data_IF_483069196948
#
_entry.id   IF_483069196948
#
_cell.length_a   1.000
_cell.length_b   1.000
_cell.length_c   1.000
_cell.angle_alpha   90.00
_cell.angle_beta   90.00
_cell.angle_gamma   90.00
#
_symmetry.space_group_name_H-M   'P 1'
#
loop_
_entity.id
_entity.type
_entity.pdbx_description
1 polymer ?
#
# COMPACT_ATOMS: atom_id res chain seq x y z
N UNK A 1 -12.56 5.82 -20.64
CA UNK A 1 -11.25 4.91 -19.69
C UNK A 1 -10.60 6.82 -19.27
N UNK A 2 -10.75 6.72 -18.20
CA UNK A 2 -9.26 7.09 -17.48
C UNK A 2 -8.02 6.68 -16.29
N UNK A 3 -7.28 6.52 -16.85
CA UNK A 3 -6.03 6.12 -16.29
C UNK A 3 -5.42 6.86 -14.80
N UNK A 4 -5.72 6.59 -13.69
CA UNK A 4 -4.97 7.00 -12.70
C UNK A 4 -4.10 6.67 -12.36
N UNK A 5 -2.59 7.27 -11.99
CA UNK A 5 -1.53 7.19 -11.32
C UNK A 5 -1.75 7.34 -9.84
N UNK A 6 -1.91 6.24 -8.74
CA UNK A 6 -1.74 5.88 -7.39
C UNK A 6 -0.65 5.68 -7.20
N UNK A 7 0.51 5.51 -7.60
CA UNK A 7 2.18 5.62 -7.17
C UNK A 7 2.96 6.82 -6.67
N UNK A 8 3.89 6.79 -5.48
CA UNK A 8 4.52 7.75 -4.91
C UNK A 8 5.65 7.55 -5.66
N UNK A 9 6.24 8.77 -6.13
CA UNK A 9 7.80 8.72 -6.29
C UNK A 9 8.58 8.13 -5.59
N UNK A 10 9.49 7.23 -6.26
CA UNK A 10 10.88 6.56 -5.42
C UNK A 10 12.36 7.38 -6.19
N UNK A 11 12.57 7.93 -4.78
CA UNK A 11 13.55 9.12 -4.81
C UNK A 11 14.79 9.11 -3.41
N UNK A 12 15.84 9.29 -3.49
CA UNK A 12 16.73 9.41 -2.36
C UNK A 12 16.24 10.06 -1.06
N UNK A 13 15.34 10.58 -1.06
CA UNK A 13 14.73 11.50 0.11
C UNK A 13 13.07 10.98 -0.01
N UNK A 14 12.67 9.97 -0.30
CA UNK A 14 11.53 9.71 -0.22
C UNK A 14 11.61 9.02 1.05
N UNK A 15 9.89 9.32 2.15
CA UNK A 15 9.69 8.84 3.57
C UNK A 15 9.73 7.14 3.75
N UNK A 16 10.85 6.73 4.45
CA UNK A 16 10.71 5.20 4.58
C UNK A 16 10.00 4.74 6.10
N UNK A 17 9.61 3.90 6.62
CA UNK A 17 9.38 3.44 7.91
C UNK A 17 10.81 3.21 8.43
N UNK A 18 10.37 4.07 9.82
CA UNK A 18 11.89 3.66 10.88
C UNK A 18 12.63 2.38 10.84
N UNK A 19 13.96 2.36 10.84
CA UNK A 19 14.94 1.09 10.44
C UNK A 19 15.20 0.81 9.34
N UNK A 20 14.69 1.68 8.38
CA UNK A 20 14.64 0.96 6.48
C UNK A 20 15.52 1.70 6.11
N UNK A 21 16.43 1.50 5.15
CA UNK A 21 17.45 2.19 4.69
C UNK A 21 16.66 2.91 3.47
N UNK A 22 17.66 3.96 3.56
CA UNK A 22 17.17 5.07 2.19
C UNK A 22 17.32 4.66 1.31
N UNK A 23 16.57 5.08 -0.16
CA UNK A 23 16.89 4.74 -1.75
C UNK A 23 18.32 5.51 -1.84
N UNK A 24 18.97 4.36 -2.32
CA UNK A 24 20.24 5.28 -2.87
C UNK A 24 20.48 4.67 -4.92
N UNK A 25 20.28 5.45 -5.63
CA UNK A 25 20.47 5.64 -7.11
C UNK A 25 21.95 5.65 -7.23
N UNK A 26 22.70 5.03 -7.81
CA UNK A 26 24.02 5.26 -8.12
C UNK A 26 24.44 4.88 -9.89
N UNK A 27 25.01 5.87 -10.21
CA UNK A 27 25.20 6.15 -11.58
C UNK A 27 26.15 4.95 -12.13
N UNK A 28 26.01 4.36 -12.67
CA UNK A 28 26.89 3.03 -12.64
C UNK A 28 27.35 3.74 -14.09
N UNK A 29 26.98 3.87 -15.15
CA UNK A 29 27.39 4.04 -16.58
C UNK A 29 27.22 5.71 -17.02
N UNK A 30 27.68 6.10 -17.64
CA UNK A 30 27.55 7.48 -18.02
C UNK A 30 27.41 7.87 -20.08
N UNK A 31 26.53 8.23 -20.42
CA UNK A 31 26.53 8.48 -22.01
C UNK A 31 27.54 8.38 -22.40
N UNK A 32 28.63 9.61 -21.93
CA UNK A 32 29.83 10.36 -22.56
C UNK A 32 30.77 9.06 -22.84
N UNK A 33 30.90 8.31 -21.56
CA UNK A 33 32.13 7.05 -21.65
C UNK A 33 31.84 5.91 -22.05
N UNK A 34 30.31 5.78 -21.71
CA UNK A 34 29.87 4.17 -22.18
C UNK A 34 29.21 4.27 -23.60
N UNK A 35 28.34 5.16 -23.97
CA UNK A 35 27.33 5.34 -24.82
C UNK A 35 26.17 5.00 -24.81
N UNK A 36 26.05 4.67 -23.47
CA UNK A 36 24.49 4.31 -22.41
C UNK A 36 24.89 4.72 -21.22
N UNK A 37 23.62 5.42 -20.52
CA UNK A 37 23.73 5.38 -18.91
C UNK A 37 22.93 4.37 -18.64
N UNK A 38 23.03 3.93 -17.08
CA UNK A 38 22.21 3.19 -15.87
C UNK A 38 22.86 3.60 -14.58
N UNK A 39 21.66 2.80 -13.57
CA UNK A 39 22.03 3.01 -12.54
C UNK A 39 21.69 1.63 -11.87
N UNK A 40 22.32 1.59 -10.76
CA UNK A 40 21.95 0.67 -9.73
C UNK A 40 21.49 1.24 -8.46
N UNK A 41 20.22 0.77 -7.92
CA UNK A 41 19.47 1.00 -6.85
C UNK A 41 19.42 0.23 -6.06
N UNK A 42 19.56 0.44 -4.89
CA UNK A 42 18.75 0.09 -3.75
C UNK A 42 17.99 0.45 -2.60
N UNK A 43 17.32 -0.27 -2.73
CA UNK A 43 16.23 -0.02 -1.18
C UNK A 43 15.53 -0.74 -0.97
N UNK A 44 14.77 -0.78 -0.04
CA UNK A 44 14.07 -1.48 0.90
C UNK A 44 12.75 -2.19 -0.14
N UNK A 45 12.19 -3.96 0.04
CA UNK A 45 11.30 -4.40 -0.70
C UNK A 45 9.71 -3.30 -0.13
N UNK A 46 10.34 -2.47 0.80
CA UNK A 46 8.81 -1.88 1.41
C UNK A 46 9.08 -0.31 1.27
N UNK A 47 9.58 -0.13 0.02
CA UNK A 47 10.00 1.50 -0.11
C UNK A 47 8.89 2.11 -0.83
N UNK A 48 8.21 3.00 -0.87
CA UNK A 48 7.41 3.66 -1.36
C UNK A 48 5.91 3.30 -1.65
N UNK A 49 5.28 3.41 -2.33
CA UNK A 49 3.96 2.60 -2.93
C UNK A 49 4.01 1.51 -2.77
N UNK A 50 4.04 0.03 -1.86
CA UNK A 50 4.42 -1.33 -1.85
C UNK A 50 3.42 -2.23 -1.60
N UNK A 51 3.52 -3.27 -2.19
CA UNK A 51 2.69 -4.86 -1.77
C UNK A 51 3.72 -5.54 -0.44
N UNK A 52 2.66 -5.98 0.46
CA UNK A 52 3.10 -6.64 0.77
C UNK A 52 2.54 -8.22 0.54
N UNK A 53 3.76 -9.18 1.02
CA UNK A 53 3.30 -10.64 0.74
C UNK A 53 3.02 -11.42 2.08
N UNK A 54 2.21 -12.32 2.12
CA UNK A 54 2.28 -13.41 3.30
C UNK A 54 3.27 -13.29 4.47
N UNK A 55 4.15 -13.72 4.08
CA UNK A 55 5.53 -13.81 4.27
C UNK A 55 6.13 -12.85 5.11
N UNK A 56 5.79 -11.69 4.78
CA UNK A 56 6.02 -10.59 5.68
C UNK A 56 5.90 -10.92 7.29
N UNK A 57 4.34 -11.43 7.61
CA UNK A 57 4.59 -10.89 8.74
C UNK A 57 3.75 -12.94 9.65
N UNK A 58 3.94 -13.45 8.48
CA UNK A 58 3.87 -15.28 8.65
C UNK A 58 4.76 -15.97 8.29
N UNK A 59 4.88 -16.81 9.16
CA UNK A 59 6.11 -18.09 9.41
C UNK A 59 5.52 -19.26 8.16
N UNK A 60 6.28 -19.23 7.15
CA UNK A 60 6.15 -19.86 6.05
C UNK A 60 5.20 -19.24 5.05
N UNK A 61 4.48 -18.52 5.15
CA UNK A 61 3.29 -17.47 3.66
C UNK A 61 4.21 -17.72 2.69
N UNK A 62 3.60 -17.19 2.10
CA UNK A 62 3.75 -17.16 0.46
C UNK A 62 4.95 -16.17 0.18
N UNK A 63 5.67 -15.30 -0.48
CA UNK A 63 6.50 -14.45 -0.84
C UNK A 63 6.29 -14.08 -1.86
N UNK A 64 6.40 -13.08 -2.54
CA UNK A 64 6.11 -12.39 -3.48
C UNK A 64 6.28 -13.04 -4.62
N UNK A 65 6.71 -13.58 -5.35
CA UNK A 65 7.09 -14.71 -6.45
C UNK A 65 6.46 -15.53 -6.08
N UNK A 66 6.02 -16.13 -5.63
CA UNK A 66 4.92 -17.63 -5.28
C UNK A 66 3.30 -16.60 -4.95
N UNK A 67 2.87 -15.55 -5.41
CA UNK A 67 1.38 -14.78 -5.64
C UNK A 67 1.05 -14.92 -7.11
N UNK A 68 0.13 -15.65 -7.33
CA UNK A 68 -0.43 -16.01 -8.43
C UNK A 68 -0.93 -14.77 -9.02
N UNK A 69 -0.55 -14.22 -10.18
CA UNK A 69 -0.98 -13.14 -11.67
C UNK A 69 -1.57 -12.69 -11.08
N UNK A 70 -3.14 -13.42 -11.30
CA UNK A 70 -4.57 -12.31 -11.37
C UNK A 70 -4.79 -12.13 -10.06
N UNK A 71 -4.05 -11.99 -8.77
CA UNK A 71 -4.07 -11.16 -8.14
C UNK A 71 -3.85 -9.72 -8.01
N UNK A 72 -2.92 -9.34 -8.79
CA UNK A 72 -2.25 -8.36 -9.15
C UNK A 72 -3.41 -7.29 -10.05
N UNK A 73 -4.83 -7.89 -10.61
CA UNK A 73 -5.47 -7.18 -11.19
C UNK A 73 -6.64 -7.10 -11.17
N UNK A 74 -7.25 -6.32 -10.28
CA UNK A 74 -8.50 -6.22 -9.59
C UNK A 74 -9.51 -5.78 -10.50
N UNK A 75 -10.38 -6.39 -11.07
CA UNK A 75 -11.24 -5.46 -11.75
C UNK A 75 -12.47 -5.06 -11.16
N UNK A 76 -12.71 -5.13 -9.90
CA UNK A 76 -13.79 -4.74 -9.01
C UNK A 76 -13.21 -3.84 -7.48
N UNK A 77 -12.48 -3.69 -7.93
CA UNK A 77 -11.78 -3.13 -6.32
C UNK A 77 -12.49 -1.44 -6.18
N UNK A 78 -12.86 -1.42 -4.57
CA UNK A 78 -13.99 -0.82 -3.78
C UNK A 78 -12.60 0.52 -3.49
N UNK A 79 -13.27 1.76 -3.91
CA UNK A 79 -12.38 2.83 -3.11
C UNK A 79 -13.92 3.34 -1.73
N UNK A 80 -13.56 3.00 -0.47
CA UNK A 80 -14.01 3.51 0.55
C UNK A 80 -13.27 5.02 1.05
N UNK A 81 -13.70 6.04 1.40
CA UNK A 81 -13.38 7.38 1.60
C UNK A 81 -14.07 7.45 3.20
N UNK A 82 -13.08 7.24 4.12
CA UNK A 82 -13.01 7.18 5.91
C UNK A 82 -12.09 8.24 6.11
N UNK A 83 -13.00 9.28 6.37
CA UNK A 83 -11.67 9.97 6.59
C UNK A 83 -11.04 9.90 8.44
N UNK A 84 -9.72 9.89 8.47
CA UNK A 84 -9.47 9.61 9.89
C UNK A 84 -8.27 10.65 10.34
N UNK A 85 -8.45 10.92 11.79
CA UNK A 85 -7.56 11.59 12.02
C UNK A 85 -5.70 10.97 12.61
N UNK A 86 -5.10 11.82 13.38
CA UNK A 86 -4.01 11.27 14.07
C UNK A 86 -4.05 9.72 15.24
N UNK A 87 -3.32 8.64 14.59
CA UNK A 87 -4.25 7.31 15.00
C UNK A 87 -5.14 6.96 15.26
N UNK A 88 -6.08 7.45 14.70
CA UNK A 88 -7.83 6.95 14.42
C UNK A 88 -7.67 5.71 13.73
N UNK A 89 -8.89 5.02 14.48
CA UNK A 89 -8.96 3.16 13.54
C UNK A 89 -9.84 3.39 13.15
N UNK A 90 -9.95 2.51 11.58
CA UNK A 90 -10.89 2.74 10.51
C UNK A 90 -11.56 0.77 11.27
N UNK A 91 -12.60 1.15 12.22
CA UNK A 91 -13.96 0.57 12.70
C UNK A 91 -14.37 -0.76 11.29
N UNK A 92 -15.08 -1.88 11.54
CA UNK A 92 -16.02 -2.85 11.17
C UNK A 92 -16.92 -1.75 11.10
N UNK A 93 -17.48 -0.95 11.66
CA UNK A 93 -18.73 0.06 11.95
C UNK A 93 -18.62 1.61 11.11
N UNK A 94 -17.47 1.29 10.78
CA UNK A 94 -16.96 2.93 9.93
C UNK A 94 -17.65 2.13 8.21
N UNK A 95 -17.19 0.81 8.41
CA UNK A 95 -16.99 0.39 6.94
C UNK A 95 -18.56 0.11 6.54
N UNK A 96 -19.53 -0.35 7.45
CA UNK A 96 -20.90 -0.92 6.93
C UNK A 96 -21.92 0.61 6.78
N UNK A 97 -21.30 1.59 7.66
CA UNK A 97 -21.70 3.03 7.28
C UNK A 97 -21.33 3.26 5.82
N UNK A 98 -20.41 2.93 5.14
CA UNK A 98 -19.79 3.22 3.87
C UNK A 98 -21.31 2.75 3.19
N UNK A 99 -21.98 1.55 3.27
CA UNK A 99 -23.67 1.25 2.67
C UNK A 99 -23.33 0.50 1.50
N UNK A 100 -21.99 0.11 1.41
CA UNK A 100 -21.59 -1.07 0.04
C UNK A 100 -21.66 -1.91 0.54
N UNK A 101 -21.63 -3.29 -1.24
CA UNK A 101 -21.58 -4.71 -0.64
C UNK A 101 -20.31 -4.91 -0.98
N UNK A 102 -19.44 -5.80 0.13
CA UNK A 102 -18.06 -6.01 -0.44
C UNK A 102 -18.28 -7.66 -0.54
N UNK A 103 -17.70 -7.76 -1.65
CA UNK A 103 -17.72 -9.47 -2.44
C UNK A 103 -17.01 -10.27 -2.19
N UNK A 104 -16.41 -11.39 -2.25
CA UNK A 104 -15.40 -12.22 -2.25
C UNK A 104 -14.56 -11.37 -3.45
N UNK A 105 -13.45 -11.62 -3.27
CA UNK A 105 -12.34 -10.88 -4.36
C UNK A 105 -12.08 -9.64 -4.48
N UNK A 106 -12.61 -8.92 -4.26
CA UNK A 106 -12.98 -7.49 -4.37
C UNK A 106 -11.35 -7.47 -3.27
N UNK A 107 -10.72 -6.26 -3.88
CA UNK A 107 -10.26 -5.53 -3.01
C UNK A 107 -10.10 -4.34 -2.99
N UNK A 108 -10.27 -3.81 -1.64
CA UNK A 108 -10.85 -2.65 -0.58
C UNK A 108 -9.48 -1.34 -0.20
N UNK A 109 -10.07 -0.49 -1.02
CA UNK A 109 -9.24 0.90 -0.88
C UNK A 109 -9.72 2.06 0.17
N UNK A 110 -8.97 2.14 1.19
CA UNK A 110 -9.01 3.21 1.92
C UNK A 110 -8.25 4.30 1.62
N UNK A 111 -9.14 5.67 1.68
CA UNK A 111 -9.14 6.89 1.20
C UNK A 111 -9.21 7.19 2.60
N UNK A 112 -8.45 7.41 3.64
CA UNK A 112 -8.15 8.37 4.98
C UNK A 112 -8.02 9.51 4.69
N UNK A 113 -7.74 10.52 3.83
CA UNK A 113 -6.92 11.16 3.74
C UNK A 113 -5.33 11.85 4.27
N UNK A 114 -5.08 10.67 4.94
CA UNK A 114 -3.68 10.74 5.02
C UNK A 114 -2.53 11.42 4.68
N UNK A 115 -2.83 10.71 3.36
CA UNK A 115 -1.62 11.43 1.56
C UNK A 115 -1.17 13.08 1.79
N UNK A 116 -2.59 13.68 2.42
CA UNK A 116 -2.15 15.37 3.19
C UNK A 116 -0.72 15.19 3.57
N UNK A 117 -0.59 14.29 4.42
CA UNK A 117 0.73 14.70 5.45
C UNK A 117 1.70 13.96 4.87
N UNK A 118 1.82 14.06 3.32
CA UNK A 118 2.70 13.06 2.83
C UNK A 118 4.57 14.31 2.09
N UNK A 119 3.42 15.53 2.04
CA UNK A 119 4.30 16.12 1.34
C UNK A 119 6.13 16.39 1.94
N UNK A 120 6.95 17.17 0.62
CA UNK A 120 8.47 16.83 0.95
C UNK A 120 8.58 18.40 1.63
N UNK A 121 7.89 19.35 1.42
CA UNK A 121 7.87 20.58 1.51
C UNK A 121 8.67 21.23 3.16
N UNK A 122 7.64 20.60 4.15
CA UNK A 122 7.54 21.00 5.33
C UNK A 122 8.67 20.08 5.73
N UNK A 123 9.62 20.74 6.39
CA UNK A 123 10.85 19.92 7.47
C UNK A 123 10.41 19.74 8.88
N UNK A 124 9.09 19.38 8.83
CA UNK A 124 7.92 18.68 9.83
C UNK A 124 8.12 17.21 9.93
N UNK A 125 8.78 16.31 10.28
CA UNK A 125 8.49 15.10 10.99
C UNK A 125 8.00 14.13 9.78
N UNK A 126 9.02 13.68 9.20
CA UNK A 126 9.44 12.05 8.81
C UNK A 126 8.55 11.13 9.52
N UNK A 127 9.06 11.50 10.73
CA UNK A 127 7.84 10.94 11.96
C UNK A 127 6.70 11.08 12.16
N UNK A 128 5.90 12.06 12.33
CA UNK A 128 4.34 12.24 12.27
C UNK A 128 3.76 11.99 11.14
N UNK A 129 4.37 11.35 9.94
CA UNK A 129 3.39 10.85 8.83
C UNK A 129 3.42 9.36 8.99
N UNK A 130 4.64 9.05 9.50
CA UNK A 130 4.78 7.73 10.29
C UNK A 130 4.08 6.94 11.02
N UNK A 131 4.51 8.00 12.49
CA UNK A 131 4.16 7.53 13.17
C UNK A 131 3.06 7.92 14.32
N UNK A 132 2.25 8.79 12.96
CA UNK A 132 0.82 9.12 13.92
C UNK A 132 -0.06 8.86 12.29
N UNK A 133 -0.25 7.49 11.51
CA UNK A 133 -1.02 7.37 10.71
C UNK A 133 -2.14 6.91 11.32
N UNK A 134 -3.40 7.27 10.84
CA UNK A 134 -4.61 6.16 10.85
C UNK A 134 -4.53 4.67 10.21
N UNK A 135 -4.93 4.16 11.05
CA UNK A 135 -4.80 2.41 10.51
C UNK A 135 -6.08 1.87 10.72
N UNK A 136 -6.37 0.27 10.36
CA UNK A 136 -7.31 -0.41 10.42
C UNK A 136 -7.54 -1.09 11.84
N UNK A 137 -8.83 -0.90 12.59
CA UNK A 137 -9.25 -1.57 14.01
C UNK A 137 -9.08 -3.45 13.59
N UNK A 138 -8.71 -3.98 14.73
CA UNK A 138 -8.64 -5.34 14.88
C UNK A 138 -10.22 -6.28 13.62
N UNK A 139 -11.46 -5.42 14.46
CA UNK A 139 -12.35 -6.12 14.29
C UNK A 139 -12.56 -5.39 12.86
N UNK A 140 -12.42 -4.51 12.30
CA UNK A 140 -12.16 -4.27 10.76
C UNK A 140 -11.46 -5.22 9.52
N UNK A 141 -9.91 -5.57 10.40
CA UNK A 141 -9.25 -6.12 9.49
C UNK A 141 -9.92 -7.86 9.33
N UNK A 142 -10.67 -8.40 10.81
CA UNK A 142 -11.41 -9.76 10.71
C UNK A 142 -12.17 -9.31 9.81
N UNK A 143 -13.32 -8.67 9.73
CA UNK A 143 -14.71 -8.42 8.62
C UNK A 143 -14.07 -8.44 7.34
N UNK A 144 -13.34 -7.85 6.87
CA UNK A 144 -12.44 -8.02 5.38
C UNK A 144 -12.22 -9.63 5.63
N UNK A 145 -11.04 -10.19 6.12
CA UNK A 145 -11.05 -11.37 5.76
C UNK A 145 -12.18 -12.63 5.59
N UNK A 146 -13.28 -12.29 6.87
CA UNK A 146 -14.31 -13.10 6.40
C UNK A 146 -14.89 -13.00 5.35
N UNK A 147 -14.99 -11.46 4.86
CA UNK A 147 -15.75 -11.15 3.30
C UNK A 147 -15.18 -11.81 2.31
N UNK A 148 -13.55 -12.52 2.24
CA UNK A 148 -12.74 -13.16 1.99
C UNK A 148 -11.99 -12.38 0.46
N UNK A 149 -12.24 -11.21 0.64
CA UNK A 149 -11.15 -9.95 0.11
C UNK A 149 -9.95 -10.76 -0.35
N UNK A 150 -9.46 -9.76 -1.97
CA UNK A 150 -8.42 -10.36 -2.18
C UNK A 150 -7.31 -9.11 -1.10
N UNK A 151 -7.40 -8.37 -1.44
CA UNK A 151 -6.37 -7.44 -0.81
C UNK A 151 -7.27 -6.09 0.07
N UNK A 152 -6.05 -5.52 0.72
CA UNK A 152 -6.33 -4.08 1.37
C UNK A 152 -5.42 -3.27 1.09
N UNK A 153 -5.82 -2.08 0.83
CA UNK A 153 -5.00 -0.45 0.47
C UNK A 153 -4.98 0.46 0.97
N UNK A 154 -4.26 1.16 1.70
CA UNK A 154 -4.37 2.46 2.22
C UNK A 154 -3.56 3.57 1.64
N UNK A 155 -4.05 4.99 1.48
CA UNK A 155 -3.04 5.86 1.46
C UNK A 155 -2.06 6.25 2.54
N UNK A 156 -1.96 5.84 3.87
CA UNK A 156 -1.26 5.72 4.65
C UNK A 156 0.64 4.72 4.79
N UNK A 157 1.18 5.32 5.62
CA UNK A 157 2.56 4.47 5.50
C UNK A 157 2.37 2.90 6.03
N UNK A 158 2.00 2.59 6.36
CA UNK A 158 1.06 1.36 6.80
C UNK A 158 -0.83 1.31 7.18
N UNK A 159 -1.17 -0.18 6.88
CA UNK A 159 -2.45 -0.53 7.34
C UNK A 159 -2.32 -0.49 9.07
N UNK A 160 -1.63 -0.73 9.70
CA UNK A 160 -1.73 -0.83 11.02
C UNK A 160 -1.71 1.27 11.31
N UNK A 161 -2.17 1.69 12.74
CA UNK A 161 -2.07 2.43 13.11
C UNK A 161 -0.69 3.08 13.71
N UNK A 162 0.26 4.15 13.85
CA UNK A 162 1.62 4.36 14.33
C UNK A 162 1.57 4.22 15.45
N UNK A 163 0.58 4.10 16.05
CA UNK A 163 0.75 3.57 17.75
C UNK A 163 0.65 2.24 17.92
N UNK A 164 0.48 1.40 16.79
CA UNK A 164 0.30 0.21 17.54
C UNK A 164 1.94 -0.68 16.99
N UNK A 165 2.24 -1.05 17.65
CA UNK A 165 3.61 -1.95 17.81
C UNK A 165 3.23 -3.05 17.46
N UNK A 166 2.00 -3.41 17.42
CA UNK A 166 1.72 -5.11 17.76
C UNK A 166 1.65 -5.47 16.24
N UNK A 167 1.31 -4.64 15.03
CA UNK A 167 1.09 -4.71 14.09
C UNK A 167 -0.01 -6.10 13.64
N UNK A 168 -1.54 -5.45 14.21
CA UNK A 168 -2.77 -6.15 14.30
C UNK A 168 -3.23 -6.56 13.06
N UNK A 169 -3.58 -5.31 12.25
CA UNK A 169 -3.96 -5.64 10.96
C UNK A 169 -3.11 -6.53 10.35
N UNK A 170 -2.23 -6.08 10.04
CA UNK A 170 -1.02 -6.81 9.34
C UNK A 170 -1.13 -8.63 9.64
N UNK A 171 -0.75 -9.05 10.51
CA UNK A 171 -0.79 -10.36 11.39
C UNK A 171 -2.45 -11.19 11.04
N UNK A 172 -3.70 -10.32 11.04
CA UNK A 172 -4.75 -10.74 10.76
C UNK A 172 -5.03 -11.11 9.40
N UNK A 173 -4.47 -9.60 8.89
CA UNK A 173 -4.62 -10.03 6.94
C UNK A 173 -4.17 -10.88 6.08
N UNK A 174 -2.61 -10.51 6.55
CA UNK A 174 -1.26 -11.57 5.78
C UNK A 174 -1.35 -12.89 6.11
N UNK A 175 -1.59 -13.26 7.82
CA UNK A 175 -2.19 -14.87 8.02
C UNK A 175 -3.55 -15.54 7.16
N UNK A 176 -4.05 -14.43 7.20
CA UNK A 176 -5.18 -14.98 6.33
C UNK A 176 -4.93 -14.61 4.28
N UNK A 177 -3.95 -14.79 3.84
CA UNK A 177 -3.77 -14.44 2.28
C UNK A 177 -4.41 -13.12 2.29
N UNK A 178 -4.68 -12.69 2.62
CA UNK A 178 -5.14 -10.94 2.04
C UNK A 178 -3.58 -10.02 2.12
N UNK A 179 -3.67 -9.46 0.66
CA UNK A 179 -2.71 -9.00 0.53
C UNK A 179 -2.77 -7.80 1.16
N UNK A 180 -1.69 -6.92 1.47
CA UNK A 180 -1.63 -5.40 2.02
C UNK A 180 -0.90 -4.55 0.78
N UNK A 181 -1.48 -3.25 0.57
CA UNK A 181 -0.95 -2.28 -0.60
C UNK A 181 -0.84 -1.10 0.84
N UNK A 182 0.45 -0.59 0.61
CA UNK A 182 0.38 0.77 1.37
C UNK A 182 0.96 2.26 0.41
N UNK A 183 0.68 3.24 1.42
CA UNK A 183 1.54 4.27 0.68
C UNK A 183 0.58 4.98 -0.84
N UNK A 184 -0.80 4.53 -0.93
CA UNK A 184 -1.28 5.18 -2.22
C UNK A 184 -1.64 6.47 -2.23
N UNK A 185 -1.28 6.84 -3.66
CA UNK A 185 -1.60 8.69 -3.77
C UNK A 185 -2.84 8.90 -4.63
N UNK A 186 -3.18 9.92 -4.90
CA UNK A 186 -4.27 10.27 -5.70
C UNK A 186 -5.25 9.60 -5.39
N UNK A 187 -6.13 9.80 -4.48
CA UNK A 187 -7.22 8.58 -4.08
C UNK A 187 -8.46 9.58 -4.32
N UNK A 188 -8.15 11.08 -4.14
CA UNK A 188 -8.98 12.39 -4.70
C UNK A 188 -9.51 12.04 -5.82
N UNK A 189 -9.04 11.91 -6.77
CA UNK A 189 -9.24 11.55 -8.08
C UNK A 189 -10.44 10.94 -8.22
N UNK A 190 -10.79 10.04 -7.23
CA UNK A 190 -11.67 8.71 -7.39
C UNK A 190 -12.91 8.96 -6.72
N UNK A 191 -14.24 8.03 -6.35
CA UNK A 191 -14.96 8.66 -5.67
C UNK A 191 -15.63 7.59 -4.56
N UNK A 192 -16.17 7.94 -3.14
CA UNK A 192 -16.22 6.68 -2.33
C UNK A 192 -17.66 5.71 -2.87
N UNK A 193 -17.26 4.57 -2.62
CA UNK A 193 -18.38 3.57 -3.56
C UNK A 193 -18.08 3.11 -4.79
N UNK A 194 -16.84 4.09 -5.55
CA UNK A 194 -16.56 3.83 -6.70
C UNK A 194 -16.28 2.47 -7.11
N UNK A 195 -16.46 1.83 -7.96
CA UNK A 195 -15.66 0.20 -8.47
C UNK A 195 -14.60 1.00 -9.77
N UNK A 196 -13.25 0.07 -9.98
CA UNK A 196 -12.81 0.26 -10.73
C UNK A 196 -11.43 -0.91 -10.92
N UNK A 197 -11.35 -0.87 -11.98
CA UNK A 197 -9.96 -1.77 -11.97
C UNK A 197 -8.41 -1.19 -11.67
N UNK A 198 -8.22 -1.96 -11.02
CA UNK A 198 -6.86 -1.91 -9.67
C UNK A 198 -6.49 -2.51 -10.53
N UNK A 199 -4.79 -2.44 -10.98
CA UNK A 199 -3.44 -2.83 -11.14
C UNK A 199 -2.32 -2.61 -10.38
N UNK A 200 -1.93 -3.60 -9.90
CA UNK A 200 -1.17 -3.49 -8.94
C UNK A 200 0.30 -4.63 -8.98
N UNK A 201 0.96 -4.29 -9.75
CA UNK A 201 2.04 -5.33 -9.78
C UNK A 201 3.25 -4.90 -9.36
N UNK A 202 3.84 -6.10 -8.42
CA UNK A 202 5.24 -6.03 -7.76
C UNK A 202 6.20 -6.74 -8.76
N UNK A 203 7.73 -6.63 -8.61
CA UNK A 203 8.70 -7.44 -9.34
C UNK A 203 8.77 -8.33 -8.62
N UNK A 204 8.78 -9.30 -9.74
CA UNK A 204 9.21 -11.19 -9.33
C UNK A 204 10.32 -11.40 -8.39
N UNK A 205 10.12 -10.76 -7.03
CA UNK A 205 11.48 -11.07 -6.54
C UNK A 205 11.40 -12.18 -5.81
N UNK A 206 12.58 -13.15 -6.00
CA UNK A 206 12.69 -14.51 -5.20
C UNK A 206 12.59 -14.39 -4.31
N UNK A 207 11.66 -15.33 -3.19
CA UNK A 207 11.45 -15.06 -1.69
C UNK A 207 11.73 -13.42 -0.88
N UNK A 208 11.04 -12.44 -1.86
CA UNK A 208 10.91 -11.70 -0.92
C UNK A 208 9.53 -11.30 -0.25
N UNK A 209 9.46 -10.55 0.92
CA UNK A 209 8.32 -10.39 1.69
C UNK A 209 7.69 -9.41 1.18
N UNK A 210 8.26 -8.52 0.20
CA UNK A 210 6.88 -7.72 -0.24
C UNK A 210 7.69 -7.03 -1.88
N UNK A 211 7.22 -6.27 -2.51
CA UNK A 211 7.98 -5.03 -3.71
C UNK A 211 7.16 -3.61 -3.56
N UNK A 212 7.91 -2.81 -4.21
CA UNK A 212 7.39 -1.71 -4.89
C UNK A 212 6.54 -2.32 -5.54
N UNK A 213 5.67 -1.10 -6.25
CA UNK A 213 4.86 -1.50 -7.59
C UNK A 213 4.61 -0.27 -7.77
N UNK A 214 3.67 -0.01 -9.12
CA UNK A 214 3.32 0.54 -10.08
C UNK A 214 1.43 0.28 -9.86
N UNK A 215 1.18 1.03 -9.10
CA UNK A 215 -0.19 0.67 -8.46
C UNK A 215 -1.11 1.72 -9.37
N UNK A 216 -2.24 1.48 -10.51
CA UNK A 216 -2.91 2.66 -11.32
C UNK A 216 -4.31 1.80 -11.29
N UNK A 217 -4.82 2.81 -10.67
CA UNK A 217 -6.47 2.54 -11.32
C UNK A 217 -7.04 3.21 -12.94
N UNK A 218 -7.54 2.46 -13.59
CA UNK A 218 -9.04 2.86 -14.33
C UNK A 218 -10.08 2.63 -14.07
N UNK A 219 -10.62 3.57 -14.90
CA UNK A 219 -12.23 4.63 -14.35
C UNK A 219 -13.04 4.14 -16.25
N UNK A 220 -13.79 3.39 -16.08
CA UNK A 220 -14.83 3.91 -17.46
C UNK A 220 -14.78 4.93 -17.93
#
# INVERSE_FOLDING_TARGET
MKVIDLTHEISPGIRVFPGSPQPAFIKWSKFDTHGYDSEVMFLSTHTGTHMDAPCHFTLNGKSIDQIDVNRFICKDALLLKIEKETNELITRGDIMDCGVNIEKNDSIIFDTGWEKHYDKKENQKTEHYIMANPGLGADASQFLVESKVNAVAVDSPSIDAGTDHNFISHKILLSNNVLVIENLCNLEKLSSGQRFTFIVTPLKLVHATGSPIRAIGIVE
#
